data_IF_657129895152
#
_entry.id   IF_657129895152
#
_cell.length_a   1.000
_cell.length_b   1.000
_cell.length_c   1.000
_cell.angle_alpha   90.00
_cell.angle_beta   90.00
_cell.angle_gamma   90.00
#
_symmetry.space_group_name_H-M   'P 1'
#
loop_
_entity.id
_entity.type
_entity.pdbx_description
1 polymer ?
#
# COMPACT_ATOMS: atom_id res chain seq x y z
N UNK A 1 2.87 10.86 -12.00
CA UNK A 1 4.11 11.14 -10.57
C UNK A 1 5.70 11.78 -11.06
N UNK A 2 5.53 11.66 -12.40
CA UNK A 2 6.64 12.41 -12.80
C UNK A 2 6.92 14.23 -13.13
N UNK A 3 5.26 14.57 -13.22
CA UNK A 3 5.00 15.75 -13.21
C UNK A 3 4.74 16.46 -11.66
N UNK A 4 5.47 15.54 -10.72
CA UNK A 4 4.87 16.32 -9.05
C UNK A 4 6.75 17.01 -8.91
N UNK A 5 6.54 18.47 -7.99
CA UNK A 5 7.82 18.63 -7.85
C UNK A 5 9.40 17.83 -7.28
N UNK A 6 10.62 18.06 -7.47
CA UNK A 6 11.47 16.86 -6.46
C UNK A 6 11.34 16.48 -5.10
N UNK A 7 10.63 17.43 -4.61
CA UNK A 7 10.40 17.13 -3.17
C UNK A 7 9.38 16.32 -2.30
N UNK A 8 8.53 16.21 -3.63
CA UNK A 8 7.19 15.05 -3.12
C UNK A 8 7.39 14.01 -4.66
N UNK A 9 8.15 14.02 -5.55
CA UNK A 9 8.54 12.87 -6.42
C UNK A 9 8.76 11.28 -5.88
N UNK A 10 9.70 11.81 -5.19
CA UNK A 10 10.31 10.65 -4.29
C UNK A 10 9.58 9.90 -3.86
N UNK A 11 9.05 11.05 -2.58
CA UNK A 11 7.45 10.38 -1.52
C UNK A 11 6.48 9.60 -2.78
N UNK A 12 5.98 10.02 -3.48
CA UNK A 12 5.00 9.40 -4.26
C UNK A 12 5.65 7.92 -4.74
N UNK A 13 6.43 8.40 -5.12
CA UNK A 13 6.78 7.15 -6.02
C UNK A 13 7.09 5.68 -4.98
N UNK A 14 7.57 6.38 -3.90
CA UNK A 14 8.21 5.21 -2.93
C UNK A 14 7.04 4.80 -2.13
N UNK A 15 5.85 5.41 -1.82
CA UNK A 15 4.05 5.55 -1.77
C UNK A 15 3.84 4.17 -2.79
N UNK A 16 3.67 4.73 -4.02
CA UNK A 16 3.05 4.04 -4.93
C UNK A 16 3.36 2.47 -4.74
N UNK A 17 4.65 2.16 -5.01
CA UNK A 17 5.71 1.05 -5.19
C UNK A 17 5.28 0.22 -3.90
N UNK A 18 5.35 0.81 -2.31
CA UNK A 18 4.83 0.21 -1.33
C UNK A 18 3.15 -0.31 -1.78
N UNK A 19 2.44 0.50 -1.98
CA UNK A 19 1.28 0.18 -2.45
C UNK A 19 0.69 -1.23 -3.11
N UNK A 20 1.76 -1.20 -4.48
CA UNK A 20 1.94 -2.21 -5.49
C UNK A 20 2.42 -3.08 -4.93
N UNK A 21 3.08 -3.30 -4.14
CA UNK A 21 3.72 -4.81 -3.49
C UNK A 21 2.71 -5.40 -2.93
N UNK A 22 1.93 -4.47 -1.84
CA UNK A 22 0.96 -4.64 -1.28
C UNK A 22 -0.29 -5.37 -2.11
N UNK A 23 -0.87 -4.87 -2.62
CA UNK A 23 -1.45 -5.28 -3.82
C UNK A 23 -1.28 -6.21 -4.63
N UNK A 24 0.11 -6.50 -5.14
CA UNK A 24 0.26 -7.76 -6.06
C UNK A 24 0.49 -9.19 -4.94
N UNK A 25 0.36 -8.86 -3.28
CA UNK A 25 0.41 -9.90 -2.51
C UNK A 25 -1.22 -10.25 -2.54
N UNK A 26 -2.39 -9.50 -2.57
CA UNK A 26 -3.57 -8.91 -2.29
C UNK A 26 -3.92 -10.25 -3.50
N UNK A 27 -3.81 -9.63 -5.24
CA UNK A 27 -4.42 -9.91 -6.01
C UNK A 27 -4.24 -11.49 -6.56
N UNK A 28 -2.77 -12.27 -6.14
CA UNK A 28 -2.04 -13.51 -6.20
C UNK A 28 -3.19 -14.26 -5.52
N UNK A 29 -4.42 -15.32 -6.65
CA UNK A 29 -5.14 -15.88 -6.00
C UNK A 29 -4.68 -17.32 -6.05
N UNK A 30 -3.46 -17.60 -6.50
CA UNK A 30 -2.60 -18.75 -6.07
C UNK A 30 -1.15 -19.24 -5.41
N UNK A 31 -0.21 -18.40 -5.49
CA UNK A 31 0.50 -18.31 -4.61
C UNK A 31 0.56 -18.77 -3.16
N UNK A 32 -0.64 -18.59 -2.54
CA UNK A 32 -0.63 -18.96 -1.02
C UNK A 32 -1.65 -19.99 -1.07
N UNK A 33 -1.06 -21.23 -0.21
CA UNK A 33 -1.88 -22.56 0.41
C UNK A 33 -3.17 -21.96 0.93
N UNK A 34 -3.74 -20.81 1.46
CA UNK A 34 -5.01 -20.33 2.47
C UNK A 34 -5.21 -18.77 2.49
N UNK A 35 -6.72 -18.69 2.49
CA UNK A 35 -6.75 -16.99 2.89
C UNK A 35 -6.09 -17.10 4.08
N UNK A 36 -6.44 -17.81 5.36
CA UNK A 36 -5.84 -17.32 6.12
C UNK A 36 -3.78 -16.98 6.16
N UNK A 37 -3.41 -17.41 5.35
CA UNK A 37 -1.56 -17.54 5.53
C UNK A 37 -2.07 -16.16 4.51
N UNK A 38 -2.60 -15.97 3.40
CA UNK A 38 -2.72 -14.16 2.52
C UNK A 38 -2.87 -13.24 3.42
N UNK A 39 -4.00 -13.77 4.32
CA UNK A 39 -4.36 -12.11 5.37
C UNK A 39 -3.19 -12.45 6.23
N UNK A 40 -2.32 -13.11 6.78
CA UNK A 40 -1.32 -13.04 7.53
C UNK A 40 -0.37 -12.38 7.36
N UNK A 41 -0.04 -12.27 5.59
CA UNK A 41 1.21 -11.62 5.02
C UNK A 41 0.68 -10.40 4.64
N UNK A 42 -0.81 -9.78 4.65
CA UNK A 42 -1.26 -8.50 4.29
C UNK A 42 -0.92 -7.50 5.70
N UNK A 43 -1.32 -8.30 6.88
CA UNK A 43 -1.67 -7.79 7.93
C UNK A 43 -0.23 -7.59 8.25
N UNK A 44 0.55 -8.47 8.38
CA UNK A 44 2.16 -8.15 8.96
C UNK A 44 2.91 -7.41 7.70
N UNK A 45 2.44 -6.97 6.29
CA UNK A 45 3.39 -6.34 5.39
C UNK A 45 4.23 -4.96 5.90
N UNK A 46 3.43 -4.04 6.93
CA UNK A 46 4.12 -2.75 7.26
C UNK A 46 5.19 -2.85 8.63
N UNK A 47 4.86 -4.33 9.32
CA UNK A 47 5.77 -4.79 10.32
C UNK A 47 7.26 -6.02 10.05
N UNK A 48 6.75 -6.02 8.29
CA UNK A 48 7.83 -6.81 7.73
C UNK A 48 8.65 -6.48 6.44
N UNK A 49 7.50 -6.11 5.50
CA UNK A 49 7.89 -5.10 4.17
C UNK A 49 9.21 -3.81 4.57
N UNK A 50 8.23 -3.00 5.61
CA UNK A 50 8.53 -1.79 6.17
C UNK A 50 9.52 -1.65 6.97
N UNK A 51 10.08 -2.39 7.56
CA UNK A 51 10.68 -2.76 9.03
C UNK A 51 11.82 -3.30 8.56
N UNK A 52 12.32 -4.57 8.08
CA UNK A 52 13.05 -5.38 8.07
C UNK A 52 13.72 -4.68 6.64
N UNK A 53 15.13 -4.63 6.68
CA UNK A 53 15.56 -4.11 4.98
C UNK A 53 16.09 -4.90 3.98
N UNK A 54 15.89 -6.46 4.64
CA UNK A 54 16.10 -7.49 3.68
C UNK A 54 15.04 -8.75 3.56
N UNK A 55 13.73 -7.56 4.04
CA UNK A 55 12.80 -8.68 3.47
C UNK A 55 12.34 -8.42 1.80
N UNK A 56 12.01 -9.71 1.24
CA UNK A 56 11.56 -10.01 -0.11
C UNK A 56 10.40 -11.31 0.17
N UNK A 57 10.42 -11.23 -1.18
CA UNK A 57 8.98 -12.15 -1.34
C UNK A 57 9.24 -12.81 -2.67
N UNK A 58 9.57 -13.81 -2.73
CA UNK A 58 9.64 -14.82 -4.02
C UNK A 58 8.37 -15.64 -4.36
N UNK A 59 7.83 -16.12 -5.57
CA UNK A 59 6.70 -16.79 -5.94
C UNK A 59 5.16 -16.35 -6.01
N UNK A 60 5.35 -14.92 -5.77
CA UNK A 60 4.28 -14.17 -5.81
C UNK A 60 4.37 -13.45 -7.01
N UNK A 61 2.93 -12.86 -7.33
CA UNK A 61 2.72 -11.99 -8.66
C UNK A 61 3.58 -12.45 -9.77
N UNK A 62 3.34 -11.66 -10.75
CA UNK A 62 4.05 -11.79 -12.03
C UNK A 62 5.05 -10.91 -12.81
N UNK A 63 5.56 -10.93 -13.95
CA UNK A 63 6.04 -9.94 -14.57
C UNK A 63 7.06 -8.77 -13.66
N UNK A 64 6.62 -7.38 -13.72
CA UNK A 64 7.53 -6.74 -13.09
C UNK A 64 6.82 -6.85 -11.87
N UNK A 65 5.94 -6.79 -11.17
CA UNK A 65 5.34 -7.10 -9.69
C UNK A 65 5.75 -8.20 -8.90
N UNK A 66 5.62 -9.44 -9.99
CA UNK A 66 7.27 -10.06 -8.92
C UNK A 66 8.28 -9.63 -8.83
N UNK A 67 8.98 -8.96 -9.75
CA UNK A 67 10.32 -8.25 -9.84
C UNK A 67 9.89 -7.32 -8.69
N UNK A 68 9.20 -6.24 -8.34
CA UNK A 68 9.06 -5.64 -7.20
C UNK A 68 8.82 -6.13 -6.05
N UNK A 69 8.55 -7.41 -6.02
CA UNK A 69 8.32 -8.11 -4.18
C UNK A 69 10.06 -8.99 -4.12
N UNK A 70 10.67 -9.62 -5.17
CA UNK A 70 11.83 -10.25 -5.13
C UNK A 70 13.18 -8.58 -4.75
N UNK A 71 13.03 -7.83 -5.61
CA UNK A 71 13.49 -6.31 -5.59
C UNK A 71 13.61 -5.56 -4.46
N UNK A 72 12.56 -6.10 -3.80
CA UNK A 72 11.77 -4.87 -2.44
C UNK A 72 12.61 -4.42 -1.85
N UNK A 73 13.80 -5.22 -1.10
CA UNK A 73 15.00 -4.35 -0.49
C UNK A 73 15.54 -2.90 -0.98
N UNK A 74 15.34 -2.91 -2.27
CA UNK A 74 15.86 -1.50 -3.17
C UNK A 74 14.56 -0.41 -2.51
N UNK A 75 13.31 -1.02 -3.00
CA UNK A 75 12.01 -0.09 -2.35
C UNK A 75 12.38 0.37 -0.79
N UNK A 76 12.66 -0.31 -0.09
CA UNK A 76 12.99 0.03 1.86
C UNK A 76 14.35 0.66 1.24
N UNK A 77 15.00 0.69 1.03
CA UNK A 77 16.45 1.73 1.01
C UNK A 77 15.87 3.19 0.99
N UNK A 78 15.35 3.37 -0.08
CA UNK A 78 14.68 4.53 -0.69
C UNK A 78 13.90 5.08 0.35
N UNK A 79 12.67 3.77 0.95
CA UNK A 79 11.41 4.36 1.99
C UNK A 79 12.14 4.69 3.16
N UNK A 80 13.62 4.11 3.77
CA UNK A 80 14.07 4.60 4.95
C UNK A 80 14.89 5.28 4.86
N UNK A 81 15.03 6.22 3.54
CA UNK A 81 15.63 7.75 3.57
C UNK A 81 14.93 9.03 3.27
N UNK A 82 13.47 8.94 3.34
CA UNK A 82 12.50 9.66 3.63
C UNK A 82 12.11 10.26 4.38
N UNK A 83 12.09 11.65 4.61
CA UNK A 83 11.84 12.43 6.20
C UNK A 83 10.52 11.53 6.54
N UNK A 84 10.82 11.29 8.00
CA UNK A 84 9.80 10.88 9.19
C UNK A 84 8.39 11.09 8.92
N UNK A 85 7.91 12.17 8.57
CA UNK A 85 6.57 12.27 7.82
C UNK A 85 5.95 11.81 6.92
N UNK A 86 6.91 11.57 6.26
CA UNK A 86 6.73 10.57 4.44
C UNK A 86 6.87 9.30 5.26
N UNK A 87 7.21 8.65 5.93
CA UNK A 87 7.39 7.50 6.38
C UNK A 87 6.26 7.20 7.27
N UNK A 88 5.77 7.51 7.96
CA UNK A 88 4.76 7.83 8.96
C UNK A 88 3.34 7.92 7.85
N UNK A 89 3.59 8.52 7.02
CA UNK A 89 2.03 8.20 6.41
C UNK A 89 2.17 7.10 5.71
N UNK A 90 2.99 6.47 4.82
CA UNK A 90 3.08 5.53 3.94
C UNK A 90 3.16 4.42 4.73
N UNK A 91 3.64 4.00 5.99
CA UNK A 91 3.12 3.02 7.02
C UNK A 91 1.95 2.92 7.27
N UNK A 92 1.59 4.44 7.70
CA UNK A 92 -0.22 3.79 8.10
C UNK A 92 -1.52 3.65 7.32
N UNK A 93 -0.85 4.19 6.02
CA UNK A 93 -2.01 3.98 4.87
C UNK A 93 -1.56 2.10 4.56
N UNK A 94 -0.53 2.18 4.30
CA UNK A 94 0.09 0.27 4.33
C UNK A 94 -1.22 -0.14 4.62
N UNK A 95 -0.55 -0.01 6.14
CA UNK A 95 -1.00 -0.82 7.49
C UNK A 95 -2.82 -0.85 7.37
N UNK A 96 -3.50 0.19 7.19
CA UNK A 96 -4.95 0.42 6.72
C UNK A 96 -5.96 -0.06 5.40
N UNK A 97 -5.21 -0.02 4.47
CA UNK A 97 -5.20 -0.98 3.00
C UNK A 97 -4.88 -2.14 3.38
N UNK A 98 -4.12 -2.88 3.81
CA UNK A 98 -3.70 -4.20 4.62
C UNK A 98 -5.16 -4.94 4.98
N UNK A 99 -5.14 -3.96 6.28
CA UNK A 99 -6.28 -4.33 7.47
C UNK A 99 -7.82 -4.67 6.47
N UNK A 100 -7.76 -3.58 5.76
CA UNK A 100 -9.05 -3.20 4.49
C UNK A 100 -9.28 -4.35 3.34
N UNK A 101 -8.13 -4.62 3.05
CA UNK A 101 -8.13 -6.17 1.83
C UNK A 101 -8.33 -7.49 2.47
N UNK A 102 -7.36 -7.78 3.67
CA UNK A 102 -7.77 -8.81 4.14
C UNK A 102 -9.13 -8.99 4.62
N UNK A 103 -10.11 -8.12 4.90
CA UNK A 103 -11.32 -8.14 5.11
C UNK A 103 -12.49 -8.86 3.59
N UNK A 104 -11.92 -8.60 2.38
CA UNK A 104 -12.25 -8.95 1.46
C UNK A 104 -11.65 -10.26 1.00
N UNK A 105 -10.35 -10.46 1.47
CA UNK A 105 -10.11 -11.94 1.16
C UNK A 105 -10.89 -13.00 1.03
N UNK A 106 -11.14 -14.00 0.24
CA UNK A 106 -12.07 -15.04 0.49
C UNK A 106 -13.79 -14.54 -0.38
N UNK A 107 -14.31 -13.61 -0.28
CA UNK A 107 -14.93 -12.72 -0.87
C UNK A 107 -15.23 -12.94 -2.61
N UNK A 108 -16.49 -13.36 -3.13
CA UNK A 108 -16.47 -13.55 -4.17
C UNK A 108 -16.69 -12.18 -4.91
N UNK A 109 -16.51 -11.35 -5.07
CA UNK A 109 -16.38 -9.82 -6.10
C UNK A 109 -16.53 -10.27 -7.67
N UNK A 110 -16.90 -11.50 -7.99
CA UNK A 110 -16.69 -11.03 -9.66
C UNK A 110 -18.20 -11.18 -10.02
N UNK A 111 -19.20 -10.85 -8.91
CA UNK A 111 -20.56 -10.12 -8.75
C UNK A 111 -20.77 -8.84 -8.64
N UNK A 112 -19.68 -7.99 -8.14
CA UNK A 112 -19.82 -7.05 -7.03
C UNK A 112 -19.86 -7.86 -5.94
N UNK A 113 -20.10 -6.08 -4.73
CA UNK A 113 -19.90 -6.54 -3.33
C UNK A 113 -21.76 -6.51 -3.65
N UNK A 114 -22.14 -7.29 -1.87
CA UNK A 114 -23.30 -7.22 -1.58
C UNK A 114 -24.30 -6.25 -1.60
N UNK A 115 -23.74 -5.11 -1.45
CA UNK A 115 -24.46 -3.70 -1.61
C UNK A 115 -23.67 -2.46 -2.22
N UNK A 116 -24.32 -1.54 -1.76
CA UNK A 116 -23.54 -0.02 -2.08
C UNK A 116 -22.60 0.40 -0.80
N UNK A 117 -22.87 -0.07 0.02
CA UNK A 117 -22.06 0.10 1.61
C UNK A 117 -20.86 -0.62 1.36
N UNK A 118 -20.97 -1.86 1.21
CA UNK A 118 -19.68 -2.73 1.02
C UNK A 118 -19.17 -2.80 0.05
N UNK A 119 -19.46 -1.62 -1.29
CA UNK A 119 -19.28 -1.14 -2.62
C UNK A 119 -18.09 -0.36 -1.79
N UNK A 120 -18.49 0.76 -1.00
CA UNK A 120 -17.85 2.22 -0.83
C UNK A 120 -17.05 1.64 0.39
N UNK A 121 -17.22 0.78 0.91
CA UNK A 121 -16.25 0.60 1.80
C UNK A 121 -15.01 -0.39 1.61
N UNK A 122 -15.07 -1.20 0.10
CA UNK A 122 -14.16 -1.37 -0.49
C UNK A 122 -13.11 -0.60 -1.16
N UNK A 123 -14.19 0.08 -1.82
CA UNK A 123 -13.13 1.51 -2.58
C UNK A 123 -12.49 2.43 -1.80
N UNK A 124 -13.19 2.57 -0.46
CA UNK A 124 -12.54 3.17 0.39
C UNK A 124 -11.27 2.65 0.60
N UNK A 125 -10.75 1.42 1.12
CA UNK A 125 -9.97 0.44 1.76
C UNK A 125 -8.77 0.58 0.63
N UNK A 126 -9.05 0.52 -0.90
CA UNK A 126 -8.22 0.16 -2.00
C UNK A 126 -7.96 1.66 -2.75
N UNK A 127 -8.71 2.37 -2.62
CA UNK A 127 -8.65 3.81 -3.49
C UNK A 127 -8.84 5.04 -2.38
N UNK A 128 -9.69 4.73 -1.72
CA UNK A 128 -9.88 6.34 -0.89
C UNK A 128 -8.58 6.76 -0.10
N UNK A 129 -8.39 5.51 0.90
CA UNK A 129 -6.90 5.74 1.28
C UNK A 129 -5.77 6.20 0.96
N UNK A 130 -5.91 6.06 -0.68
CA UNK A 130 -4.88 6.30 -1.28
C UNK A 130 -4.53 7.70 -1.68
N UNK A 131 -5.85 8.04 -1.41
CA UNK A 131 -5.94 9.69 -1.92
C UNK A 131 -6.17 10.15 -0.77
N UNK A 132 -6.34 9.85 0.32
CA UNK A 132 -5.84 10.41 2.37
C UNK A 132 -4.52 10.79 1.94
N UNK A 133 -3.39 8.88 1.94
CA UNK A 133 -2.03 8.98 1.77
C UNK A 133 -1.86 10.61 1.25
N UNK A 134 -1.79 10.65 -0.32
CA UNK A 134 -1.47 11.85 -0.94
C UNK A 134 -1.61 13.19 -0.57
N UNK A 135 -2.96 13.89 0.00
CA UNK A 135 -2.75 14.47 0.65
C UNK A 135 -2.46 14.78 2.01
N UNK A 136 -2.13 13.91 2.92
CA UNK A 136 -1.03 14.19 3.75
C UNK A 136 -0.34 14.02 3.27
N UNK A 137 0.77 13.25 2.39
CA UNK A 137 2.20 13.98 1.93
C UNK A 137 2.19 15.51 1.38
N UNK A 138 1.02 15.73 0.85
CA UNK A 138 1.55 17.36 0.20
C UNK A 138 1.44 17.88 1.49
N UNK A 139 0.35 17.96 2.43
CA UNK A 139 0.95 18.60 3.36
C UNK A 139 1.80 18.15 4.45
N UNK A 140 2.20 17.55 4.66
CA UNK A 140 3.91 17.09 4.64
C UNK A 140 5.28 17.61 4.11
N UNK A 141 4.75 17.71 3.22
CA UNK A 141 6.02 18.63 2.21
C UNK A 141 6.15 20.35 2.49
N UNK A 142 4.93 20.64 3.08
CA UNK A 142 4.54 21.87 3.33
C UNK A 142 4.44 22.78 1.93
N UNK A 143 3.86 22.00 0.91
CA UNK A 143 3.37 22.62 -0.12
C UNK A 143 1.69 23.03 -0.16
N UNK A 144 1.33 21.99 0.79
CA UNK A 144 0.21 22.24 1.02
C UNK A 144 -0.54 22.86 2.28
N UNK A 145 -1.70 23.32 2.79
CA UNK A 145 -1.86 23.78 4.01
C UNK A 145 -2.33 22.10 4.85
N UNK A 146 -2.07 22.53 5.97
CA UNK A 146 -1.95 21.44 7.18
C UNK A 146 -3.27 20.63 7.21
N UNK A 147 -4.12 21.76 7.20
CA UNK A 147 -5.77 21.28 6.54
C UNK A 147 -6.37 20.39 5.70
N UNK A 148 -5.16 20.10 4.95
CA UNK A 148 -5.10 18.88 3.47
C UNK A 148 -4.97 17.51 4.17
N UNK A 149 -4.58 17.71 5.55
CA UNK A 149 -4.01 16.21 6.11
C UNK A 149 -5.27 15.68 6.79
N UNK A 150 -6.75 16.20 6.87
CA UNK A 150 -7.74 16.06 7.62
C UNK A 150 -7.97 14.74 7.36
N UNK A 151 -8.49 13.72 7.75
CA UNK A 151 -9.64 12.59 7.74
C UNK A 151 -10.58 12.96 7.17
N UNK A 152 -11.32 12.31 6.16
CA UNK A 152 -12.70 12.79 5.56
C UNK A 152 -13.90 11.36 6.22
#
# INVERSE_FOLDING_TARGET
IRQLPPTLLVDVLVFYLVLRALDTIEDDMTAFPSNDVKISHLLSFHKTALADPAWSMSGVGEGDERRLLVEFPKCHSVFASLRAGSRAVILDIAQRMAAGMAEFVGKDLGQGTLDVPQYDRYCHFVAGLVGEGLSRLFAASGLEATSMAGEI
#
